data_IF_247085804807
#
_entry.id   IF_247085804807
#
_cell.length_a   1.000
_cell.length_b   1.000
_cell.length_c   1.000
_cell.angle_alpha   90.00
_cell.angle_beta   90.00
_cell.angle_gamma   90.00
#
_symmetry.space_group_name_H-M   'P 1'
#
loop_
_entity.id
_entity.type
_entity.pdbx_description
1 polymer ?
#
# COMPACT_ATOMS: atom_id res chain seq x y z
N UNK A 1 -13.94 -9.33 -22.41
CA UNK A 1 -15.09 -8.45 -21.58
C UNK A 1 -15.35 -8.68 -20.38
N UNK A 2 -14.88 -8.02 -19.66
CA UNK A 2 -15.08 -7.97 -17.89
C UNK A 2 -16.56 -6.49 -17.94
N UNK A 3 -17.82 -7.10 -17.04
CA UNK A 3 -18.90 -5.98 -17.27
C UNK A 3 -19.53 -6.16 -15.77
N UNK A 4 -19.34 -4.84 -15.47
CA UNK A 4 -20.60 -4.91 -14.20
C UNK A 4 -21.88 -3.70 -14.38
N UNK A 5 -22.53 -3.50 -13.33
CA UNK A 5 -23.44 -2.98 -13.35
C UNK A 5 -22.96 -0.83 -12.73
N UNK A 6 -22.10 -1.08 -12.59
CA UNK A 6 -20.67 0.09 -12.09
C UNK A 6 -19.54 -0.59 -12.43
N UNK A 7 -18.62 0.48 -13.59
CA UNK A 7 -17.05 0.31 -13.61
C UNK A 7 -16.90 1.92 -13.07
N UNK A 8 -15.50 2.03 -12.14
CA UNK A 8 -15.14 2.97 -11.50
C UNK A 8 -13.69 3.12 -12.05
N UNK A 9 -13.16 3.85 -12.98
CA UNK A 9 -11.77 3.77 -13.46
C UNK A 9 -10.73 4.45 -12.92
N UNK A 10 -11.27 5.37 -11.72
CA UNK A 10 -10.21 5.89 -10.74
C UNK A 10 -9.68 6.45 -12.17
N UNK A 11 -10.03 7.51 -12.82
CA UNK A 11 -9.35 8.50 -13.49
C UNK A 11 -9.53 9.97 -12.87
N UNK A 12 -8.62 11.00 -13.26
CA UNK A 12 -9.31 12.37 -12.69
C UNK A 12 -10.61 12.80 -12.66
N UNK A 13 -11.20 12.52 -13.29
CA UNK A 13 -12.89 13.34 -13.27
C UNK A 13 -13.42 12.30 -12.34
N UNK A 14 -12.86 11.03 -12.01
CA UNK A 14 -13.60 9.93 -10.97
C UNK A 14 -15.25 9.75 -11.68
N UNK A 15 -15.27 9.20 -13.18
CA UNK A 15 -16.04 8.90 -14.06
C UNK A 15 -16.90 7.66 -13.23
N UNK A 16 -18.62 7.44 -13.03
CA UNK A 16 -18.94 6.24 -12.84
C UNK A 16 -19.87 5.73 -13.67
N UNK A 17 -19.16 4.49 -14.73
CA UNK A 17 -19.61 4.44 -15.85
C UNK A 17 -20.54 3.04 -15.27
N UNK A 18 -22.34 3.52 -15.83
CA UNK A 18 -22.89 2.32 -15.90
C UNK A 18 -23.36 1.44 -16.75
N UNK A 19 -23.57 0.18 -16.52
CA UNK A 19 -23.53 -0.82 -17.52
C UNK A 19 -21.97 -0.79 -18.10
N UNK A 20 -20.81 -0.39 -17.47
CA UNK A 20 -19.79 -0.27 -18.07
C UNK A 20 -18.99 -1.73 -18.41
N UNK A 21 -17.78 -1.75 -18.86
CA UNK A 21 -17.06 -2.50 -19.54
C UNK A 21 -15.60 -2.30 -19.07
N UNK A 22 -15.03 -3.41 -19.43
CA UNK A 22 -13.49 -3.31 -19.24
C UNK A 22 -12.62 -4.61 -20.27
N UNK A 23 -12.39 -3.93 -21.73
CA UNK A 23 -11.77 -4.79 -22.64
C UNK A 23 -10.22 -5.51 -22.03
N UNK A 24 -9.79 -6.11 -21.81
CA UNK A 24 -8.35 -7.28 -21.50
C UNK A 24 -8.20 -7.86 -22.67
N UNK A 25 -6.84 -7.59 -22.96
CA UNK A 25 -5.91 -8.29 -24.05
C UNK A 25 -4.67 -8.97 -23.29
N UNK A 26 -4.64 -10.25 -23.22
CA UNK A 26 -3.47 -10.37 -22.26
C UNK A 26 -3.16 -10.24 -21.11
N UNK A 27 -2.21 -9.05 -20.41
CA UNK A 27 -1.93 -8.21 -19.28
C UNK A 27 -2.38 -6.91 -19.46
N UNK A 28 -2.82 -6.94 -20.20
CA UNK A 28 -3.51 -4.90 -20.60
C UNK A 28 -4.68 -5.18 -20.46
N UNK A 29 -5.36 -3.47 -19.94
CA UNK A 29 -5.94 -3.19 -20.20
C UNK A 29 -6.11 -2.49 -22.15
N UNK A 30 -7.39 -3.12 -22.85
CA UNK A 30 -6.93 -2.37 -23.99
C UNK A 30 -8.20 -1.44 -24.47
N UNK A 31 -9.13 -1.18 -23.61
CA UNK A 31 -10.42 -0.93 -23.50
C UNK A 31 -11.16 -0.26 -22.72
N UNK A 32 -11.65 0.62 -21.68
CA UNK A 32 -12.57 0.71 -20.78
C UNK A 32 -14.11 1.75 -21.98
N UNK A 33 -15.33 1.33 -21.27
CA UNK A 33 -16.35 2.40 -21.77
C UNK A 33 -17.92 1.48 -21.86
N UNK A 34 -18.42 1.52 -22.50
CA UNK A 34 -19.72 1.09 -22.63
C UNK A 34 -19.67 -0.46 -22.82
N UNK A 35 -20.08 -1.25 -22.41
CA UNK A 35 -20.52 -2.95 -23.11
C UNK A 35 -20.84 -2.74 -24.72
N UNK A 36 -21.88 -2.48 -25.40
CA UNK A 36 -21.94 -1.92 -26.40
C UNK A 36 -20.54 -1.60 -27.38
N UNK A 37 -19.87 -0.74 -26.82
CA UNK A 37 -18.61 -0.25 -27.45
C UNK A 37 -17.63 -1.32 -27.59
N UNK A 38 -17.31 -2.11 -26.16
CA UNK A 38 -16.31 -3.19 -26.33
C UNK A 38 -16.60 -4.68 -26.92
N UNK A 39 -18.16 -4.78 -27.26
CA UNK A 39 -18.72 -5.60 -27.57
C UNK A 39 -18.36 -5.70 -29.29
N UNK A 40 -18.55 -4.27 -30.02
CA UNK A 40 -18.25 -3.86 -30.96
C UNK A 40 -16.80 -3.69 -31.60
N UNK A 41 -15.81 -3.37 -30.32
CA UNK A 41 -14.55 -3.67 -30.79
C UNK A 41 -13.99 -4.83 -30.63
N UNK A 42 -14.13 -5.69 -29.84
CA UNK A 42 -13.89 -7.49 -29.80
C UNK A 42 -15.45 -7.91 -29.72
N UNK A 43 -15.80 -8.43 -30.52
CA UNK A 43 -17.17 -9.22 -30.70
C UNK A 43 -17.00 -10.55 -30.62
N UNK A 44 -15.75 -11.12 -30.66
CA UNK A 44 -15.50 -12.67 -30.53
C UNK A 44 -15.10 -12.90 -28.69
N UNK A 45 -14.55 -11.58 -28.11
CA UNK A 45 -14.06 -11.99 -26.86
C UNK A 45 -15.11 -12.71 -26.31
N UNK A 46 -14.33 -13.17 -25.01
CA UNK A 46 -15.36 -13.73 -24.04
C UNK A 46 -15.54 -12.77 -23.25
N UNK A 47 -17.18 -12.93 -22.71
CA UNK A 47 -17.74 -12.03 -21.53
C UNK A 47 -18.00 -12.58 -20.70
N UNK A 48 -17.32 -12.33 -19.59
CA UNK A 48 -17.94 -12.09 -18.30
C UNK A 48 -18.68 -10.55 -17.31
N UNK A 49 -19.90 -11.29 -16.93
CA UNK A 49 -20.51 -9.92 -16.59
C UNK A 49 -20.82 -11.12 -14.60
N UNK A 50 -20.58 -9.98 -14.29
CA UNK A 50 -20.04 -9.75 -12.36
C UNK A 50 -21.61 -9.28 -11.81
N UNK A 51 -22.99 -8.86 -13.02
CA UNK A 51 -24.08 -8.61 -12.39
C UNK A 51 -23.79 -7.59 -11.75
N UNK A 52 -24.84 -7.21 -10.43
CA UNK A 52 -24.74 -6.50 -9.20
C UNK A 52 -23.32 -6.15 -9.02
N UNK A 53 -22.57 -5.33 -9.28
CA UNK A 53 -21.12 -5.42 -8.77
C UNK A 53 -20.95 -3.94 -9.08
N UNK A 54 -19.35 -3.70 -8.70
CA UNK A 54 -18.98 -2.34 -9.52
C UNK A 54 -16.89 -2.85 -9.69
N UNK A 55 -17.17 -2.46 -10.56
CA UNK A 55 -15.52 -2.99 -11.06
C UNK A 55 -14.71 -1.62 -10.98
N UNK A 56 -13.44 -1.64 -10.34
CA UNK A 56 -12.47 -0.84 -10.06
C UNK A 56 -11.24 -0.96 -10.29
N UNK A 57 -10.09 -0.70 -10.30
CA UNK A 57 -8.60 -0.61 -9.88
C UNK A 57 -8.49 -2.01 -8.78
N UNK A 58 -7.29 -3.07 -9.19
CA UNK A 58 -6.91 -3.80 -7.74
C UNK A 58 -6.62 -2.74 -6.94
N UNK A 59 -6.92 -2.76 -5.37
CA UNK A 59 -6.06 -2.07 -4.22
C UNK A 59 -4.50 -2.12 -3.94
N UNK A 60 -4.36 -1.33 -3.65
CA UNK A 60 -2.48 -1.21 -3.19
C UNK A 60 -3.03 -0.63 -2.01
N UNK A 61 -1.67 -1.98 -1.19
CA UNK A 61 -1.62 -1.73 -0.06
C UNK A 61 0.05 -0.95 -0.05
N UNK A 62 -0.20 0.39 0.68
CA UNK A 62 1.72 0.89 0.54
C UNK A 62 2.49 0.27 1.30
N UNK A 63 2.29 -0.67 2.53
CA UNK A 63 2.98 -0.95 3.26
C UNK A 63 1.94 -2.12 3.98
N UNK A 64 2.70 -3.14 4.60
CA UNK A 64 2.59 -4.10 4.80
C UNK A 64 3.86 -5.06 5.68
N UNK A 65 3.61 -5.38 6.27
CA UNK A 65 4.78 -6.85 7.09
C UNK A 65 4.02 -8.10 7.07
N UNK A 66 4.80 -9.36 6.21
CA UNK A 66 4.07 -10.33 6.54
C UNK A 66 3.96 -11.15 7.94
N UNK A 67 2.83 -12.13 8.20
CA UNK A 67 3.22 -12.50 9.45
C UNK A 67 2.29 -13.58 10.02
N UNK A 68 1.79 -14.39 10.99
CA UNK A 68 1.10 -15.25 11.53
C UNK A 68 0.74 -14.71 13.11
N UNK A 69 1.02 -14.12 13.34
CA UNK A 69 1.24 -13.49 14.79
C UNK A 69 -0.38 -12.73 15.70
N UNK A 70 -1.68 -12.63 14.90
CA UNK A 70 -2.57 -12.05 15.11
C UNK A 70 -2.83 -12.22 16.37
N UNK A 71 -3.63 -11.18 17.36
CA UNK A 71 -3.68 -11.39 18.46
C UNK A 71 -2.80 -11.55 19.45
N UNK A 72 -1.58 -12.01 19.24
CA UNK A 72 -0.46 -11.95 20.02
C UNK A 72 0.08 -10.93 20.98
N UNK A 73 0.14 -9.61 20.41
CA UNK A 73 0.72 -8.49 20.81
C UNK A 73 -0.16 -7.37 20.95
N UNK A 74 -1.04 -7.48 21.76
CA UNK A 74 -2.08 -6.43 22.22
C UNK A 74 -1.35 -5.45 23.64
N UNK A 75 -2.11 -4.53 23.66
CA UNK A 75 -2.21 -2.84 24.32
C UNK A 75 -0.64 -2.35 24.80
N UNK A 76 -0.39 -2.70 23.91
CA UNK A 76 0.92 -1.91 23.84
C UNK A 76 1.74 -0.67 23.12
N UNK A 77 1.96 0.41 23.62
CA UNK A 77 2.19 1.49 22.56
C UNK A 77 4.09 0.46 21.98
N UNK A 78 4.12 1.31 20.93
CA UNK A 78 4.89 0.40 19.57
C UNK A 78 6.40 0.52 19.83
N UNK A 79 7.26 1.52 20.97
CA UNK A 79 8.27 1.26 21.52
C UNK A 79 8.79 -0.20 22.56
N UNK A 80 7.46 -0.01 23.34
CA UNK A 80 7.05 -1.80 24.40
C UNK A 80 6.94 -3.03 23.76
N UNK A 81 6.10 -2.47 22.43
CA UNK A 81 5.63 -3.31 21.51
C UNK A 81 6.69 -4.30 20.73
N UNK A 82 7.41 -3.51 19.99
CA UNK A 82 8.76 -3.99 19.85
C UNK A 82 9.70 -4.75 20.58
N UNK A 83 10.08 -3.49 21.22
CA UNK A 83 10.92 -4.63 22.57
C UNK A 83 10.51 -5.57 22.94
N UNK A 84 9.39 -6.11 23.40
CA UNK A 84 8.98 -7.68 23.83
C UNK A 84 7.98 -8.66 23.29
N UNK A 85 8.19 -8.02 22.00
CA UNK A 85 7.51 -9.02 21.28
C UNK A 85 8.22 -9.14 19.57
N UNK A 86 8.17 -8.32 19.32
CA UNK A 86 8.86 -7.76 17.94
C UNK A 86 10.07 -8.06 17.55
N UNK A 87 11.33 -7.77 18.17
CA UNK A 87 12.42 -8.28 18.30
C UNK A 87 12.66 -9.67 18.86
N UNK A 88 12.19 -10.16 19.80
CA UNK A 88 12.44 -11.61 19.85
C UNK A 88 11.91 -12.36 19.21
N UNK A 89 10.63 -12.21 19.11
CA UNK A 89 9.91 -12.62 17.37
C UNK A 89 11.42 -12.76 16.13
N UNK A 90 11.52 -11.94 15.60
CA UNK A 90 13.05 -11.75 14.65
C UNK A 90 13.56 -12.19 14.97
N UNK A 91 14.06 -12.86 16.32
CA UNK A 91 15.30 -13.48 17.15
C UNK A 91 14.97 -14.80 16.41
N UNK A 92 13.99 -15.60 16.56
CA UNK A 92 13.81 -16.59 16.47
C UNK A 92 12.92 -17.34 15.01
N UNK A 93 12.73 -16.23 14.36
CA UNK A 93 12.12 -16.34 13.20
C UNK A 93 13.05 -17.22 11.59
N UNK A 94 12.17 -18.17 11.27
CA UNK A 94 12.91 -19.17 10.09
C UNK A 94 12.95 -18.84 8.83
N UNK A 95 13.74 -18.61 7.98
CA UNK A 95 13.46 -18.62 6.84
C UNK A 95 11.78 -19.33 6.12
N UNK A 96 11.74 -20.64 6.49
CA UNK A 96 10.39 -21.52 6.37
C UNK A 96 9.16 -20.63 7.29
N UNK A 97 9.42 -19.93 7.92
CA UNK A 97 8.22 -19.39 9.10
C UNK A 97 8.03 -18.17 8.06
N UNK A 98 8.77 -17.27 7.80
CA UNK A 98 8.77 -16.41 6.63
C UNK A 98 8.01 -16.54 5.70
N UNK A 99 8.45 -17.52 5.13
CA UNK A 99 8.02 -17.81 3.89
C UNK A 99 6.11 -18.40 3.59
N UNK A 100 6.17 -18.55 4.93
CA UNK A 100 4.97 -19.88 5.71
C UNK A 100 3.51 -18.04 5.95
N UNK A 101 4.11 -17.78 6.42
CA UNK A 101 3.86 -16.19 6.53
C UNK A 101 3.47 -15.42 5.61
N UNK A 102 4.27 -15.11 4.03
CA UNK A 102 3.41 -14.25 3.09
C UNK A 102 3.05 -15.26 2.12
N UNK A 103 2.95 -16.59 2.50
CA UNK A 103 1.88 -17.36 1.57
C UNK A 103 -0.05 -16.75 2.08
N UNK A 104 0.15 -17.04 3.37
CA UNK A 104 -0.93 -16.59 3.74
C UNK A 104 -1.35 -15.55 3.87
N UNK A 105 -0.42 -14.03 3.78
CA UNK A 105 -0.87 -12.69 3.65
C UNK A 105 -0.98 -12.31 1.86
N UNK A 106 -0.32 -13.07 1.41
CA UNK A 106 -0.76 -12.45 -0.13
C UNK A 106 -1.82 -13.45 -0.45
N UNK A 107 -2.39 -14.67 0.03
CA UNK A 107 -3.34 -15.06 -0.07
C UNK A 107 -4.85 -14.18 0.47
N UNK A 108 -4.60 -13.53 1.66
CA UNK A 108 -5.51 -13.02 2.16
C UNK A 108 -5.87 -11.52 1.25
N UNK A 109 -4.80 -10.95 0.91
CA UNK A 109 -4.71 -9.87 0.23
C UNK A 109 -5.24 -9.96 -1.31
N UNK A 110 -5.02 -10.86 -1.50
CA UNK A 110 -5.55 -11.55 -2.93
C UNK A 110 -7.42 -11.94 -2.89
N UNK A 111 -8.07 -12.15 -1.41
CA UNK A 111 -9.01 -12.65 -0.98
C UNK A 111 -9.92 -11.23 -1.24
N UNK A 112 -8.87 -10.58 -0.42
CA UNK A 112 -9.74 -8.94 -0.27
C UNK A 112 -9.55 -8.27 -1.10
N UNK A 113 -8.95 -8.43 -2.36
CA UNK A 113 -8.65 -7.21 -3.31
C UNK A 113 -7.57 -6.53 -3.59
N UNK A 114 -6.86 -6.74 -2.49
CA UNK A 114 -5.60 -6.25 -2.65
C UNK A 114 -4.70 -6.72 -4.04
N UNK A 115 -4.12 -6.19 -5.10
CA UNK A 115 -3.51 -6.15 -5.94
C UNK A 115 -1.70 -6.39 -5.97
N UNK A 116 -1.45 -5.14 -5.34
CA UNK A 116 -0.48 -4.86 -5.19
C UNK A 116 -0.08 -4.83 -3.70
N UNK A 117 0.94 -4.93 -3.20
CA UNK A 117 1.19 -5.03 -1.78
C UNK A 117 2.99 -4.45 -1.69
N UNK A 118 2.60 -3.37 -1.14
CA UNK A 118 4.52 -2.74 -0.38
C UNK A 118 4.59 -4.21 1.08
N UNK A 119 5.65 -5.19 0.63
CA UNK A 119 5.86 -5.68 1.90
C UNK A 119 7.24 -5.70 2.39
N UNK A 120 7.55 -5.08 4.21
CA UNK A 120 8.80 -5.03 4.50
C UNK A 120 8.81 -6.39 5.22
N UNK A 121 9.51 -7.07 5.17
CA UNK A 121 9.68 -8.40 5.57
C UNK A 121 11.25 -8.97 5.63
N UNK A 122 11.42 -10.20 6.48
CA UNK A 122 12.70 -10.85 6.50
C UNK A 122 12.65 -12.38 5.21
N UNK A 123 14.09 -12.36 5.43
CA UNK A 123 13.88 -13.53 4.68
C UNK A 123 12.86 -14.10 3.22
N UNK A 124 13.01 -12.56 2.09
CA UNK A 124 11.98 -12.44 1.21
C UNK A 124 12.14 -13.45 0.18
N UNK A 125 13.46 -14.25 -0.63
CA UNK A 125 13.01 -15.18 -0.96
C UNK A 125 12.01 -15.90 -1.29
N UNK A 126 11.40 -16.69 0.29
CA UNK A 126 10.68 -17.18 0.21
C UNK A 126 9.09 -16.15 0.23
N UNK A 127 8.84 -15.55 0.39
CA UNK A 127 7.63 -14.34 -0.66
C UNK A 127 7.96 -14.02 -1.94
N UNK A 128 8.97 -13.82 -2.26
CA UNK A 128 9.05 -13.86 -4.06
C UNK A 128 8.17 -15.38 -4.49
N UNK A 129 8.73 -16.37 -3.66
CA UNK A 129 8.10 -17.99 -4.71
C UNK A 129 6.62 -17.95 -4.44
N UNK A 130 6.14 -17.00 -2.97
CA UNK A 130 4.57 -17.12 -2.75
C UNK A 130 4.39 -16.17 -3.47
N UNK A 131 4.62 -14.98 -4.16
CA UNK A 131 4.14 -14.06 -4.79
C UNK A 131 3.89 -14.41 -6.21
N UNK A 132 4.83 -14.88 -6.12
CA UNK A 132 5.03 -15.80 -8.02
C UNK A 132 4.28 -16.99 -8.24
N UNK A 133 3.84 -17.83 -7.32
CA UNK A 133 3.10 -18.93 -7.39
C UNK A 133 1.51 -18.49 -7.13
N UNK A 134 1.31 -17.55 -6.36
CA UNK A 134 0.06 -16.75 -6.04
C UNK A 134 -0.65 -15.60 -7.46
N UNK A 135 0.45 -15.36 -8.02
CA UNK A 135 0.25 -14.03 -8.53
C UNK A 135 -0.06 -13.22 -8.66
N UNK A 136 0.36 -12.33 -7.37
CA UNK A 136 0.48 -11.21 -6.48
C UNK A 136 1.29 -10.48 -7.59
N UNK A 137 1.14 -9.10 -6.98
CA UNK A 137 2.21 -8.03 -7.45
C UNK A 137 3.22 -7.42 -5.78
N UNK A 138 4.69 -7.32 -5.87
CA UNK A 138 4.91 -7.30 -4.74
C UNK A 138 6.03 -6.13 -4.82
N UNK A 139 5.76 -4.94 -4.28
CA UNK A 139 7.54 -4.88 -3.95
C UNK A 139 7.79 -4.91 -2.56
N UNK A 140 8.68 -5.90 -2.76
CA UNK A 140 9.51 -6.69 -1.52
C UNK A 140 10.76 -5.57 -1.13
N UNK A 141 10.96 -4.99 0.07
CA UNK A 141 11.46 -4.69 1.09
C UNK A 141 12.32 -5.33 2.37
N UNK A 142 13.31 -5.69 2.13
CA UNK A 142 13.87 -6.02 3.26
C UNK A 142 13.93 -5.50 4.25
N UNK A 143 13.67 -6.38 5.62
CA UNK A 143 13.43 -5.61 7.09
C UNK A 143 15.01 -5.48 7.36
N UNK A 144 15.83 -4.34 6.73
CA UNK A 144 17.69 -4.47 6.69
C UNK A 144 17.74 -3.33 8.38
N UNK A 145 19.09 -3.78 9.08
CA UNK A 145 19.23 -3.57 10.65
C UNK A 145 21.10 -3.30 10.17
N UNK A 146 21.64 -2.47 10.44
CA UNK A 146 23.11 -2.27 10.09
C UNK A 146 23.70 -1.28 11.20
N UNK A 147 22.65 -1.25 12.29
CA UNK A 147 23.57 -0.89 13.80
C UNK A 147 23.91 -1.83 14.42
N UNK A 148 24.79 -1.49 15.44
CA UNK A 148 25.37 -2.51 16.57
C UNK A 148 23.68 -3.22 17.79
N UNK A 149 24.01 -4.64 17.58
CA UNK A 149 23.09 -4.71 18.28
C UNK A 149 21.41 -5.52 17.60
N UNK A 150 21.62 -5.21 16.43
CA UNK A 150 20.72 -5.76 15.67
C UNK A 150 20.75 -6.71 14.40
N UNK A 151 21.68 -7.61 14.63
CA UNK A 151 22.58 -8.61 13.87
C UNK A 151 21.34 -9.66 13.73
N UNK A 152 20.10 -9.51 14.27
CA UNK A 152 18.85 -10.47 13.85
C UNK A 152 17.77 -10.09 12.38
N UNK A 153 18.08 -8.89 12.04
CA UNK A 153 17.70 -8.35 10.95
C UNK A 153 18.39 -8.96 9.57
N UNK A 154 18.16 -8.14 8.04
CA UNK A 154 18.91 -8.83 6.87
C UNK A 154 19.75 -7.41 7.11
N UNK A 155 20.48 -8.03 5.86
CA UNK A 155 21.68 -7.04 5.66
C UNK A 155 21.58 -6.18 4.34
N UNK A 156 22.26 -4.93 4.40
CA UNK A 156 22.21 -5.03 2.77
C UNK A 156 22.99 -5.13 1.54
N UNK A 157 23.83 -6.44 2.20
CA UNK A 157 24.41 -7.43 1.07
C UNK A 157 22.93 -8.69 1.16
N UNK A 158 22.02 -9.04 1.92
CA UNK A 158 20.61 -9.88 1.52
C UNK A 158 20.07 -9.11 0.63
N UNK A 159 19.77 -7.92 1.23
CA UNK A 159 18.96 -7.16 0.53
C UNK A 159 19.33 -6.97 -1.42
N UNK A 160 20.99 -6.25 -1.27
CA UNK A 160 21.43 -6.40 -3.02
C UNK A 160 21.38 -7.68 -3.18
N UNK A 161 21.43 -9.21 -2.90
CA UNK A 161 21.17 -10.35 -3.59
C UNK A 161 19.87 -10.46 -4.26
N UNK A 162 18.69 -10.32 -3.08
CA UNK A 162 17.46 -10.29 -3.11
C UNK A 162 17.19 -9.59 -4.75
N UNK A 163 17.90 -8.40 -4.98
CA UNK A 163 17.44 -7.11 -6.06
C UNK A 163 18.05 -8.46 -7.04
N UNK A 164 19.19 -8.73 -7.24
CA UNK A 164 19.93 -9.52 -8.17
C UNK A 164 19.09 -10.59 -8.59
N UNK A 165 18.30 -11.13 -7.57
CA UNK A 165 17.72 -12.48 -7.89
C UNK A 165 16.38 -12.09 -8.12
N UNK A 166 15.42 -11.34 -7.76
CA UNK A 166 13.99 -11.07 -8.17
C UNK A 166 13.38 -10.08 -8.41
N UNK A 167 14.58 -8.70 -8.63
CA UNK A 167 13.77 -7.55 -9.31
C UNK A 167 13.96 -7.73 -10.73
N UNK A 168 12.18 -7.39 -11.02
CA UNK A 168 11.56 -7.35 -12.39
C UNK A 168 11.33 -9.05 -12.73
N UNK A 169 11.24 -9.57 -12.03
CA UNK A 169 10.97 -11.12 -12.06
C UNK A 169 8.84 -11.60 -12.16
N UNK A 170 8.81 -12.63 -12.24
CA UNK A 170 7.56 -12.92 -12.58
C UNK A 170 6.82 -11.78 -13.65
N UNK A 171 7.00 -11.50 -14.71
CA UNK A 171 6.56 -10.81 -15.59
C UNK A 171 6.02 -9.44 -15.54
N UNK A 172 7.62 -9.24 -14.22
CA UNK A 172 7.57 -7.81 -13.81
C UNK A 172 6.55 -7.18 -12.04
N UNK A 173 5.53 -8.40 -12.20
CA UNK A 173 5.03 -8.49 -10.92
C UNK A 173 6.00 -8.36 -10.04
N UNK A 174 7.09 -8.85 -9.53
CA UNK A 174 7.84 -8.91 -8.15
C UNK A 174 9.14 -7.71 -8.27
N UNK A 175 9.11 -6.92 -7.34
CA UNK A 175 9.62 -5.57 -7.56
C UNK A 175 10.60 -5.60 -6.39
N UNK A 176 11.94 -5.39 -6.48
CA UNK A 176 12.51 -5.42 -4.69
C UNK A 176 12.93 -3.83 -4.75
N UNK A 177 12.85 -3.71 -3.27
CA UNK A 177 13.69 -1.90 -3.07
C UNK A 177 14.27 -2.25 -1.71
N UNK A 178 15.50 -0.96 -1.80
CA UNK A 178 16.13 -0.78 -0.71
C UNK A 178 15.01 -0.63 0.80
N UNK A 179 15.40 -1.66 1.72
CA UNK A 179 14.83 -1.45 2.65
C UNK A 179 15.73 -0.73 4.17
N UNK A 180 15.07 0.00 4.74
CA UNK A 180 16.04 0.53 6.47
C UNK A 180 14.88 -0.07 7.22
N UNK A 181 14.82 -0.88 8.18
CA UNK A 181 13.24 -0.71 9.14
C UNK A 181 13.47 0.58 9.65
N UNK A 182 14.39 1.28 10.26
CA UNK A 182 14.21 2.49 10.54
C UNK A 182 15.55 3.37 10.83
N UNK A 183 15.95 4.49 10.26
CA UNK A 183 16.99 5.17 10.68
C UNK A 183 17.96 4.85 11.56
N UNK A 184 16.98 4.85 13.01
CA UNK A 184 17.46 4.65 14.05
C UNK A 184 18.59 3.34 14.13
N UNK A 185 18.11 2.09 12.68
CA UNK A 185 18.97 1.02 13.01
C UNK A 185 19.86 0.80 11.68
N UNK A 186 20.41 1.99 11.40
CA UNK A 186 21.09 1.99 10.44
C UNK A 186 22.47 3.20 10.78
N UNK A 187 23.26 2.98 10.40
CA UNK A 187 25.12 3.72 10.23
C UNK A 187 24.89 4.69 9.25
N UNK A 188 25.13 5.67 9.35
CA UNK A 188 25.39 7.03 8.44
C UNK A 188 26.26 6.10 7.43
N UNK A 189 26.74 5.15 7.34
CA UNK A 189 27.49 4.52 5.94
C UNK A 189 26.73 3.75 5.71
N UNK A 190 25.69 2.98 5.97
CA UNK A 190 24.70 2.24 5.63
C UNK A 190 23.92 3.01 5.08
N UNK A 191 23.41 3.97 5.22
CA UNK A 191 22.33 4.98 4.62
C UNK A 191 22.98 5.45 3.36
N UNK A 192 24.07 5.78 3.22
CA UNK A 192 25.05 6.16 2.30
C UNK A 192 24.81 4.92 1.06
N UNK A 193 25.01 3.97 1.42
CA UNK A 193 25.26 2.47 0.83
C UNK A 193 23.67 2.06 -0.06
N UNK A 194 22.66 2.46 1.13
CA UNK A 194 21.49 2.44 0.76
C UNK A 194 21.13 3.03 -0.42
N UNK A 195 21.50 4.24 -0.50
CA UNK A 195 20.94 5.66 -1.57
C UNK A 195 21.92 5.12 -2.96
N UNK A 196 23.26 4.63 -2.49
CA UNK A 196 23.76 4.41 -4.04
C UNK A 196 23.12 3.12 -4.67
N UNK A 197 22.62 2.18 -3.59
CA UNK A 197 22.02 1.07 -4.19
C UNK A 197 20.92 1.14 -5.26
N UNK A 198 20.22 2.08 -4.44
CA UNK A 198 18.80 2.51 -5.10
C UNK A 198 19.18 3.11 -6.72
N UNK A 199 20.43 4.52 -6.62
CA UNK A 199 20.88 4.50 -8.24
C UNK A 199 21.63 3.37 -9.00
N UNK A 200 21.88 2.16 -8.52
CA UNK A 200 22.78 1.48 -9.37
C UNK A 200 21.73 0.64 -9.95
N UNK A 201 20.49 0.12 -9.20
CA UNK A 201 19.53 -1.04 -9.59
C UNK A 201 18.69 0.29 -9.95
N UNK A 202 18.56 1.11 -10.43
CA UNK A 202 17.22 1.81 -10.56
C UNK A 202 16.02 1.60 -9.83
N UNK A 203 15.94 1.21 -8.70
CA UNK A 203 14.95 1.15 -7.94
C UNK A 203 14.44 2.16 -6.78
N UNK A 204 13.62 1.43 -5.77
CA UNK A 204 12.81 2.09 -4.91
C UNK A 204 14.22 2.05 -3.30
N UNK A 205 13.68 3.44 -2.46
CA UNK A 205 13.66 3.29 -0.71
C UNK A 205 12.79 2.91 0.06
N UNK A 206 12.41 2.40 0.95
CA UNK A 206 11.33 2.65 1.99
C UNK A 206 11.90 2.12 3.48
N UNK A 207 11.27 3.08 4.56
CA UNK A 207 11.74 3.16 5.67
C UNK A 207 10.37 3.75 6.32
N UNK A 208 10.27 3.19 7.99
CA UNK A 208 9.60 3.79 8.73
C UNK A 208 9.82 5.57 9.15
N UNK A 209 9.03 6.45 9.21
CA UNK A 209 9.21 7.69 9.75
C UNK A 209 7.86 8.49 10.59
N UNK A 210 8.21 8.99 11.92
CA UNK A 210 7.63 9.82 11.82
C UNK A 210 6.41 9.20 12.96
N UNK A 211 6.63 7.85 13.17
CA UNK A 211 5.00 7.15 13.66
C UNK A 211 4.55 7.62 14.67
N UNK A 212 5.75 7.41 15.87
CA UNK A 212 5.47 8.04 17.46
C UNK A 212 5.90 9.33 18.21
N UNK A 213 5.44 10.15 19.08
CA UNK A 213 5.77 11.22 19.30
C UNK A 213 7.52 11.44 19.80
N UNK A 214 7.67 10.04 20.56
CA UNK A 214 8.48 10.01 21.00
C UNK A 214 10.23 9.94 20.12
N UNK A 215 9.83 9.76 18.45
CA UNK A 215 11.08 9.76 17.78
C UNK A 215 11.28 11.18 17.51
N UNK A 216 10.16 12.50 17.43
CA UNK A 216 10.77 13.55 17.44
C UNK A 216 11.94 13.81 18.85
N UNK A 217 11.85 13.41 20.05
CA UNK A 217 12.99 13.52 20.68
C UNK A 217 14.27 12.40 20.70
N UNK A 218 14.54 11.61 20.18
CA UNK A 218 15.22 10.42 19.76
C UNK A 218 16.23 11.09 18.52
N UNK A 219 15.29 11.77 17.69
CA UNK A 219 15.75 12.26 16.60
C UNK A 219 17.14 13.65 16.86
N UNK A 220 16.02 14.32 18.07
CA UNK A 220 16.57 15.64 18.11
C UNK A 220 17.99 15.07 18.81
N UNK A 221 18.23 13.99 19.73
CA UNK A 221 19.29 13.39 20.50
C UNK A 221 20.32 13.04 19.59
N UNK A 222 19.88 12.28 18.31
CA UNK A 222 21.14 11.83 17.74
C UNK A 222 21.47 12.53 16.37
N UNK A 223 20.40 13.23 16.35
CA UNK A 223 21.14 14.03 14.40
C UNK A 223 20.77 15.71 14.87
N UNK A 224 20.11 15.54 16.24
CA UNK A 224 19.87 17.40 16.54
C UNK A 224 18.77 17.87 15.34
N UNK A 225 17.87 17.43 14.97
CA UNK A 225 16.87 17.91 14.46
C UNK A 225 15.78 16.74 14.47
N UNK A 226 14.45 17.04 13.83
CA UNK A 226 13.60 16.42 13.80
C UNK A 226 13.78 15.36 12.69
N UNK A 227 12.71 13.95 12.95
CA UNK A 227 12.92 13.01 11.76
C UNK A 227 13.04 13.02 10.53
N UNK A 228 12.10 13.66 9.57
CA UNK A 228 12.66 13.90 8.40
C UNK A 228 13.89 14.56 7.97
N UNK A 229 13.79 16.13 9.10
CA UNK A 229 15.32 16.35 8.64
C UNK A 229 16.53 15.43 8.46
N UNK A 230 16.69 14.32 9.59
CA UNK A 230 17.63 13.62 9.86
C UNK A 230 17.54 12.63 8.31
N UNK A 231 16.37 12.06 8.18
CA UNK A 231 16.71 11.79 6.45
C UNK A 231 17.21 12.17 5.88
N UNK A 232 16.93 13.56 5.41
CA UNK A 232 17.44 14.57 4.80
C UNK A 232 19.01 14.40 5.05
N UNK A 233 19.60 14.62 6.44
CA UNK A 233 20.76 14.96 6.07
C UNK A 233 21.99 13.33 6.08
N UNK A 234 20.76 12.41 5.80
CA UNK A 234 21.56 10.98 5.75
C UNK A 234 21.64 10.63 4.38
N UNK A 235 20.63 11.34 3.74
CA UNK A 235 20.84 11.27 1.56
C UNK A 235 19.90 10.29 1.49
N UNK A 236 18.74 9.69 2.81
CA UNK A 236 17.64 8.88 2.47
C UNK A 236 16.40 9.24 1.76
N UNK A 237 16.28 10.79 1.32
CA UNK A 237 15.29 11.69 0.74
C UNK A 237 15.48 11.92 -0.85
N UNK A 238 17.26 11.66 -0.97
CA UNK A 238 17.50 11.92 -2.30
C UNK A 238 17.05 10.28 -3.49
N UNK A 239 16.96 9.44 -3.03
CA UNK A 239 16.52 8.68 -4.45
C UNK A 239 15.12 9.13 -4.97
N UNK A 240 15.26 8.38 -6.26
CA UNK A 240 14.14 9.36 -7.13
C UNK A 240 12.57 8.57 -6.77
N UNK A 241 12.97 7.63 -5.67
CA UNK A 241 11.39 6.96 -5.30
C UNK A 241 12.11 6.27 -3.82
N UNK A 242 10.95 7.02 -3.43
CA UNK A 242 10.94 7.01 -1.27
C UNK A 242 9.98 6.70 -1.29
N UNK A 243 9.30 5.81 -0.35
CA UNK A 243 8.25 5.63 0.14
C UNK A 243 8.17 5.87 2.02
N UNK A 244 7.65 6.49 2.88
CA UNK A 244 7.83 6.64 3.92
C UNK A 244 6.33 6.23 4.87
N UNK A 245 6.21 5.14 5.67
CA UNK A 245 5.38 4.63 6.50
C UNK A 245 5.55 5.61 7.37
N UNK A 246 3.67 5.86 8.19
CA UNK A 246 3.44 6.21 9.23
C UNK A 246 3.39 7.63 9.27
N UNK A 247 4.19 8.57 8.86
CA UNK A 247 4.37 10.22 8.76
C UNK A 247 3.16 10.63 9.70
N UNK A 248 3.22 10.02 11.30
CA UNK A 248 2.08 10.50 12.09
C UNK A 248 2.33 12.01 12.61
N UNK A 249 3.62 12.47 13.15
CA UNK A 249 3.89 13.60 13.86
C UNK A 249 4.87 14.34 12.83
N UNK A 250 4.23 15.19 12.09
CA UNK A 250 4.95 15.93 10.75
C UNK A 250 4.47 17.18 11.32
N UNK A 251 5.78 18.48 11.22
CA UNK A 251 5.18 19.73 10.82
C UNK A 251 5.04 20.27 10.02
N UNK A 252 4.70 21.46 9.19
CA UNK A 252 4.39 22.23 7.78
C UNK A 252 5.49 22.61 7.36
N UNK A 253 6.68 22.46 7.77
CA UNK A 253 8.23 22.43 7.26
C UNK A 253 8.29 21.10 6.63
N UNK A 254 8.39 20.37 7.40
CA UNK A 254 8.20 18.62 6.98
C UNK A 254 7.62 18.06 5.42
N UNK A 255 6.26 18.42 5.78
CA UNK A 255 5.44 18.10 5.24
C UNK A 255 5.53 18.79 3.61
N UNK A 256 6.01 20.39 3.36
CA UNK A 256 6.51 20.90 2.60
C UNK A 256 7.98 20.50 1.69
N UNK A 257 8.60 19.87 2.56
CA UNK A 257 9.97 19.32 2.21
C UNK A 257 9.55 18.09 1.55
N UNK A 258 8.34 17.13 1.61
CA UNK A 258 8.20 15.86 1.61
C UNK A 258 7.36 16.36 -0.11
N UNK A 259 6.65 17.03 0.16
CA UNK A 259 6.20 17.83 -1.64
C UNK A 259 7.04 17.77 -2.51
N UNK A 260 8.20 19.07 -1.58
CA UNK A 260 9.26 19.32 -2.94
C UNK A 260 9.99 17.81 -3.59
N UNK A 261 10.41 17.50 -2.10
CA UNK A 261 10.74 15.93 -3.22
C UNK A 261 10.32 14.76 -3.56
N UNK A 262 9.20 14.94 -3.56
CA UNK A 262 8.15 14.15 -4.50
C UNK A 262 8.23 12.67 -3.47
N UNK A 263 8.49 12.87 -2.65
CA UNK A 263 7.78 11.72 -1.29
C UNK A 263 6.45 11.11 -0.82
N UNK A 264 6.49 9.65 -1.33
CA UNK A 264 5.55 9.21 -1.24
C UNK A 264 4.95 8.92 0.68
N UNK A 265 3.96 8.69 0.85
CA UNK A 265 3.79 8.64 2.29
C UNK A 265 2.54 6.97 2.27
N UNK A 266 2.99 6.37 3.55
CA UNK A 266 1.83 5.20 3.38
C UNK A 266 1.31 5.36 4.78
N UNK A 267 0.15 5.99 4.33
CA UNK A 267 -0.83 6.17 5.72
C UNK A 267 -1.45 4.81 6.40
N UNK A 268 -1.16 4.74 7.55
CA UNK A 268 -1.16 3.17 8.25
C UNK A 268 -2.13 3.43 9.46
N UNK A 269 -3.86 4.22 9.57
CA UNK A 269 -4.53 4.63 9.62
C UNK A 269 -5.11 2.88 11.50
N UNK A 270 -5.09 2.23 11.17
CA UNK A 270 -5.52 0.58 11.85
C UNK A 270 -4.12 0.89 13.36
N UNK A 271 -3.28 0.64 12.54
CA UNK A 271 -1.85 0.84 13.12
C UNK A 271 -1.48 1.69 14.35
N UNK A 272 -1.73 2.84 13.40
CA UNK A 272 -1.39 4.53 14.35
C UNK A 272 -2.27 3.88 15.00
N UNK A 273 -3.82 3.75 15.39
CA UNK A 273 -4.49 3.96 16.34
C UNK A 273 -4.64 2.23 17.76
N UNK A 274 -3.93 1.28 16.85
CA UNK A 274 -3.66 0.33 17.81
C UNK A 274 -2.61 0.71 18.67
N UNK A 275 -1.99 0.79 18.05
CA UNK A 275 -0.31 1.70 18.61
C UNK A 275 -0.15 2.49 19.60
N UNK A 276 -1.51 2.68 19.57
CA UNK A 276 -1.78 4.97 19.84
C UNK A 276 -0.45 5.34 19.51
N UNK A 277 -0.08 5.36 18.26
CA UNK A 277 0.71 6.07 17.56
C UNK A 277 0.37 7.72 17.00
N UNK A 278 -0.86 7.98 17.15
CA UNK A 278 -1.76 9.03 17.30
C UNK A 278 -2.38 8.99 15.42
N UNK A 279 -3.29 10.47 14.73
CA UNK A 279 -3.16 10.50 13.78
C UNK A 279 -2.62 11.75 12.76
N UNK A 280 -2.56 10.73 11.63
CA UNK A 280 -1.42 11.43 10.22
C UNK A 280 -2.11 12.88 9.68
N UNK A 281 -1.30 14.13 9.68
CA UNK A 281 -1.91 14.75 8.77
C UNK A 281 -2.26 14.98 7.65
N UNK A 282 -3.26 13.95 6.95
CA UNK A 282 -3.63 13.81 5.54
C UNK A 282 -4.22 14.40 4.72
N UNK A 283 -4.83 15.39 5.28
CA UNK A 283 -5.51 16.25 4.73
C UNK A 283 -4.47 17.63 4.31
N UNK A 284 -3.48 18.29 5.10
CA UNK A 284 -2.60 18.84 4.91
C UNK A 284 -1.57 18.21 3.98
N UNK A 285 -1.10 16.99 4.00
CA UNK A 285 -0.55 16.09 2.84
C UNK A 285 -0.81 16.15 1.44
N UNK A 286 -1.99 15.91 1.03
CA UNK A 286 -3.00 15.89 -0.18
C UNK A 286 -2.67 16.92 -0.19
N UNK A 287 -3.07 18.53 0.31
CA UNK A 287 -3.07 19.95 0.07
C UNK A 287 -1.89 20.12 -0.62
N UNK A 288 -0.52 19.65 -0.03
CA UNK A 288 0.96 19.68 -0.08
C UNK A 288 1.02 19.06 -1.50
N UNK A 289 0.57 18.18 -2.13
CA UNK A 289 0.45 17.30 -3.46
C UNK A 289 0.91 16.38 -2.67
N UNK A 290 1.61 15.82 -1.70
CA UNK A 290 2.29 14.74 -1.35
C UNK A 290 1.23 13.45 -2.10
N UNK A 291 1.87 12.46 -2.52
CA UNK A 291 1.16 11.08 -3.26
C UNK A 291 0.71 10.29 -1.32
N UNK A 292 -0.21 10.25 -1.37
CA UNK A 292 -0.91 9.62 -0.24
C UNK A 292 -1.70 7.98 -0.41
N UNK A 293 -0.59 7.04 0.03
CA UNK A 293 -1.40 5.66 -0.16
C UNK A 293 -2.08 5.13 0.87
N UNK A 294 -2.52 4.32 1.29
CA UNK A 294 -2.80 4.00 2.51
C UNK A 294 -2.11 1.98 2.31
N UNK A 295 -1.81 1.80 3.46
CA UNK A 295 -1.24 0.65 3.92
C UNK A 295 -1.81 -0.02 5.49
N UNK A 296 -2.19 -1.41 5.38
CA UNK A 296 -2.54 -1.84 6.49
C UNK A 296 -1.76 -2.16 7.92
N UNK A 297 -0.18 -1.84 7.48
CA UNK A 297 0.58 -2.47 7.92
C UNK A 297 0.46 -4.17 8.45
N UNK A 298 0.99 -4.42 9.02
CA UNK A 298 1.52 -5.59 9.44
C UNK A 298 0.76 -6.52 10.16
N UNK A 299 -0.01 -7.69 10.27
CA UNK A 299 -1.28 -8.56 10.71
C UNK A 299 -1.03 -8.08 12.06
N UNK A 300 0.10 -7.79 12.96
CA UNK A 300 0.52 -7.88 14.49
C UNK A 300 -0.10 -6.62 14.67
N UNK A 301 -0.09 -5.43 13.88
CA UNK A 301 -0.49 -4.35 14.08
C UNK A 301 -2.39 -3.75 13.88
N UNK A 302 -2.39 -4.90 13.24
CA UNK A 302 -3.32 -4.43 12.35
C UNK A 302 -4.96 -5.57 12.66
N UNK A 303 -4.62 -7.10 12.47
CA UNK A 303 -5.38 -8.31 12.94
C UNK A 303 -5.61 -8.57 11.72
N UNK A 304 -5.63 -7.76 10.18
CA UNK A 304 -6.02 -8.35 9.61
C UNK A 304 -5.37 -7.58 8.21
N UNK A 305 -5.34 -7.77 6.87
CA UNK A 305 -5.30 -7.19 5.49
C UNK A 305 -5.86 -6.50 4.72
N UNK A 306 -7.38 -6.87 5.55
CA UNK A 306 -8.55 -5.76 4.31
C UNK A 306 -8.10 -4.28 3.87
N UNK A 307 -8.07 -4.29 3.05
CA UNK A 307 -7.91 -2.51 2.36
C UNK A 307 -9.01 -2.21 2.27
N UNK A 308 -10.13 -2.63 2.13
CA UNK A 308 -11.88 -2.14 2.12
C UNK A 308 -12.33 -2.00 3.56
N UNK A 309 -11.43 -2.09 4.85
CA UNK A 309 -12.21 -2.17 6.04
C UNK A 309 -10.89 -0.76 6.44
N UNK A 310 -9.53 -1.05 6.04
CA UNK A 310 -8.34 0.08 6.20
C UNK A 310 -8.86 1.48 5.90
N UNK A 311 -9.76 1.63 4.16
CA UNK A 311 -10.29 2.88 3.64
C UNK A 311 -11.13 3.43 4.33
N UNK A 312 -11.93 2.68 4.93
CA UNK A 312 -13.20 3.34 5.85
C UNK A 312 -12.86 4.00 7.21
N UNK A 313 -11.21 3.38 7.86
CA UNK A 313 -10.93 3.69 9.33
C UNK A 313 -10.07 4.77 8.54
N UNK A 314 -9.21 5.16 7.71
CA UNK A 314 -8.95 6.29 7.10
C UNK A 314 -9.85 7.33 6.60
N UNK A 315 -10.91 6.97 6.40
CA UNK A 315 -11.45 8.41 6.02
C UNK A 315 -12.15 8.51 7.83
N UNK A 316 -12.63 7.65 8.59
CA UNK A 316 -12.93 8.53 9.69
C UNK A 316 -12.11 9.06 10.65
N UNK A 317 -11.03 8.57 10.97
CA UNK A 317 -9.90 8.90 11.33
C UNK A 317 -9.85 10.50 11.03
N UNK A 318 -9.41 10.66 9.62
CA UNK A 318 -9.30 12.34 9.49
C UNK A 318 -10.41 13.24 9.76
N UNK A 319 -11.91 12.57 9.47
CA UNK A 319 -13.30 13.55 9.91
C UNK A 319 -12.68 13.74 11.32
N UNK A 320 -12.78 12.67 12.18
CA UNK A 320 -12.16 12.66 13.51
C UNK A 320 -11.22 13.93 14.14
N UNK A 321 -10.39 13.52 13.46
CA UNK A 321 -9.09 14.74 13.61
C UNK A 321 -8.83 16.08 13.40
N UNK A 322 -10.52 16.37 12.12
CA UNK A 322 -10.01 17.58 11.41
C UNK A 322 -11.43 18.00 11.97
N UNK A 323 -12.12 17.26 12.83
CA UNK A 323 -13.49 17.86 13.21
C UNK A 323 -14.62 18.60 11.87
N UNK A 324 -14.35 17.62 10.63
CA UNK A 324 -14.89 18.00 9.92
C UNK A 324 -15.27 16.99 8.92
N UNK A 325 -17.00 16.51 8.65
CA UNK A 325 -17.26 15.73 7.99
C UNK A 325 -17.16 15.76 6.76
N UNK A 326 -16.39 16.02 5.81
CA UNK A 326 -16.16 16.22 4.66
C UNK A 326 -14.42 15.56 4.44
N UNK A 327 -13.70 16.30 5.53
CA UNK A 327 -12.34 15.51 5.55
C UNK A 327 -12.09 14.13 5.17
N UNK A 328 -11.49 13.95 4.33
CA UNK A 328 -10.90 12.51 3.76
C UNK A 328 -12.11 11.80 2.83
N UNK A 329 -12.63 12.74 1.98
CA UNK A 329 -13.87 12.35 1.50
C UNK A 329 -13.58 10.61 0.64
N UNK A 330 -15.14 10.36 0.50
CA UNK A 330 -14.81 8.97 -0.33
C UNK A 330 -14.19 8.76 -1.44
N UNK A 331 -13.86 9.35 -2.07
CA UNK A 331 -13.49 9.76 -3.66
C UNK A 331 -12.14 10.08 -3.34
N UNK A 332 -11.37 10.46 -2.82
CA UNK A 332 -10.38 10.99 -1.88
C UNK A 332 -9.38 9.79 -1.54
N UNK A 333 -9.90 8.54 -0.73
CA UNK A 333 -10.03 7.94 0.11
C UNK A 333 -9.75 6.80 -1.08
N UNK A 334 -10.53 6.25 -1.95
CA UNK A 334 -10.38 5.33 -3.02
C UNK A 334 -9.45 6.03 -3.81
N UNK A 335 -9.16 6.88 -4.28
CA UNK A 335 -7.70 7.26 -4.70
C UNK A 335 -6.44 7.28 -3.81
N UNK A 336 -6.29 7.19 -3.10
CA UNK A 336 -5.58 6.86 -2.27
C UNK A 336 -4.86 4.85 -2.26
N UNK A 337 -6.05 4.64 -2.11
CA UNK A 337 -6.15 2.99 -2.07
C UNK A 337 -6.05 2.20 -3.56
N UNK A 338 -6.00 3.01 -4.61
CA UNK A 338 -6.03 2.95 -6.02
C UNK A 338 -4.70 3.95 -6.78
N UNK A 339 -4.96 4.73 -7.62
CA UNK A 339 -4.16 5.32 -8.20
C UNK A 339 -3.13 6.90 -7.62
N UNK A 340 -3.37 6.99 -5.89
CA UNK A 340 -2.41 7.83 -5.25
C UNK A 340 -1.26 6.62 -4.63
N UNK A 341 -1.99 5.32 -4.32
CA UNK A 341 -1.40 4.27 -3.95
C UNK A 341 0.07 4.01 -4.85
N UNK A 342 -0.85 3.80 -6.09
CA UNK A 342 0.13 3.81 -7.69
C UNK A 342 1.35 4.92 -7.91
N UNK A 343 1.09 6.29 -7.45
CA UNK A 343 1.97 7.26 -7.51
C UNK A 343 2.93 7.02 -5.64
N UNK A 344 2.47 7.17 -5.03
CA UNK A 344 3.20 6.90 -3.64
C UNK A 344 4.55 5.74 -3.82
N UNK A 345 4.09 4.55 -4.73
CA UNK A 345 5.09 3.82 -5.00
C UNK A 345 5.75 4.09 -6.66
N UNK A 346 5.79 5.01 -7.22
CA UNK A 346 6.15 4.94 -8.37
C UNK A 346 5.44 4.12 -9.63
N UNK A 347 4.63 3.74 -9.68
CA UNK A 347 4.11 3.05 -10.77
C UNK A 347 2.64 3.06 -11.09
N UNK A 348 2.62 4.84 -11.21
CA UNK A 348 1.26 4.91 -11.18
C UNK A 348 0.70 5.48 -13.31
N UNK A 349 1.55 4.78 -14.05
CA UNK A 349 1.96 4.82 -15.31
C UNK A 349 1.24 3.13 -15.24
N UNK A 350 1.37 2.22 -14.71
CA UNK A 350 1.22 1.18 -15.07
C UNK A 350 -0.16 0.22 -14.43
N UNK A 351 -0.20 1.10 -13.37
CA UNK A 351 -1.45 0.33 -12.46
C UNK A 351 -2.33 1.33 -11.97
N UNK A 352 -3.85 1.28 -10.84
CA UNK A 352 -3.99 2.11 -10.32
C UNK A 352 -5.00 2.80 -10.68
N UNK A 353 -5.25 2.75 -11.71
CA UNK A 353 -6.63 3.15 -12.70
C UNK A 353 -6.89 1.98 -13.88
N UNK A 354 -8.21 2.18 -14.31
CA UNK A 354 -8.51 0.95 -15.85
C UNK A 354 -8.51 2.46 -16.93
N UNK A 355 -7.21 2.45 -17.14
CA UNK A 355 -6.71 3.23 -18.86
C UNK A 355 -6.06 2.23 -19.62
N UNK A 356 -6.39 2.24 -20.91
CA UNK A 356 -6.01 1.97 -22.01
C UNK A 356 -4.23 1.77 -21.82
N UNK A 357 -3.53 0.86 -22.06
CA UNK A 357 -2.21 0.64 -21.52
C UNK A 357 -1.48 0.24 -20.85
N UNK A 358 -2.31 0.34 -19.13
CA UNK A 358 -2.27 -0.20 -18.20
C UNK A 358 -1.90 -1.76 -17.75
N UNK A 359 -1.58 -2.14 -16.72
CA UNK A 359 -1.86 -3.04 -16.08
C UNK A 359 -3.09 -3.55 -15.85
N UNK A 360 -3.87 -4.90 -16.12
CA UNK A 360 -4.93 -5.07 -16.09
C UNK A 360 -4.92 -6.31 -14.49
N UNK A 361 -4.82 -4.76 -13.75
CA UNK A 361 -5.33 -5.22 -12.11
C UNK A 361 -6.82 -4.86 -11.73
N UNK A 362 -7.40 -5.75 -11.59
CA UNK A 362 -9.03 -5.26 -11.73
C UNK A 362 -9.44 -6.04 -10.25
N UNK A 363 -10.69 -5.29 -9.68
CA UNK A 363 -11.13 -6.02 -9.09
C UNK A 363 -13.29 -5.64 -9.12
N UNK A 364 -13.91 -6.74 -8.64
CA UNK A 364 -15.30 -7.05 -8.89
C UNK A 364 -15.64 -6.99 -7.24
N UNK A 365 -16.57 -5.78 -6.52
CA UNK A 365 -16.81 -6.00 -5.69
C UNK A 365 -18.66 -5.87 -5.56
N UNK A 366 -19.14 -6.65 -4.81
CA UNK A 366 -20.88 -7.21 -4.81
C UNK A 366 -20.95 -5.84 -4.37
N UNK A 367 -22.40 -5.72 -5.16
CA UNK A 367 -22.62 -4.58 -4.99
C UNK A 367 -24.44 -5.10 -4.20
N UNK A 368 -24.92 -6.28 -4.38
CA UNK A 368 -25.94 -7.05 -3.93
C UNK A 368 -26.12 -7.42 -2.41
N UNK A 369 -24.88 -6.28 -1.77
CA UNK A 369 -25.20 -7.32 -0.61
C UNK A 369 -26.00 -6.03 0.38
N UNK A 370 -26.21 -6.14 2.21
CA UNK A 370 -27.06 -5.51 2.68
C UNK A 370 -26.54 -4.43 3.23
N UNK A 371 -25.33 -4.84 3.31
CA UNK A 371 -24.27 -3.47 3.73
C UNK A 371 -24.33 -1.87 2.56
N UNK A 372 -24.12 -2.59 0.94
CA UNK A 372 -24.61 -1.86 0.00
C UNK A 372 -26.05 -1.01 -0.52
N UNK A 373 -26.67 -1.46 0.40
CA UNK A 373 -27.95 -1.12 0.00
C UNK A 373 -28.86 0.16 0.93
N UNK A 374 -28.91 1.01 0.42
CA UNK A 374 -29.15 1.21 -0.97
C UNK A 374 -28.14 1.26 -2.14
N UNK A 375 -28.12 1.12 -3.17
CA UNK A 375 -27.32 1.06 -3.71
C UNK A 375 -28.02 2.35 -5.28
N UNK A 376 -27.50 3.53 -4.98
CA UNK A 376 -28.13 4.43 -5.90
C UNK A 376 -26.80 4.85 -6.94
N UNK A 377 -26.56 4.87 -8.24
CA UNK A 377 -26.14 4.95 -9.23
C UNK A 377 -25.86 5.80 -10.28
N UNK A 378 -27.36 6.64 -9.76
CA UNK A 378 -27.35 8.62 -10.74
C UNK A 378 -27.71 9.22 -9.47
N UNK A 379 -28.08 10.46 -10.19
CA UNK A 379 -28.72 11.63 -9.40
C UNK A 379 -27.90 12.20 -8.71
N UNK A 380 -28.80 13.23 -7.51
CA UNK A 380 -27.97 14.17 -6.44
C UNK A 380 -28.07 12.77 -5.19
N UNK A 381 -28.41 11.75 -5.39
CA UNK A 381 -28.18 10.74 -3.88
C UNK A 381 -26.83 9.46 -4.45
N UNK A 382 -26.27 10.04 -5.66
CA UNK A 382 -25.64 8.39 -5.96
C UNK A 382 -24.49 8.22 -5.18
N UNK A 383 -24.55 7.00 -4.57
CA UNK A 383 -24.51 6.36 -3.34
C UNK A 383 -22.67 5.25 -3.58
N UNK A 384 -22.55 5.26 -4.51
CA UNK A 384 -21.55 3.71 -5.38
C UNK A 384 -19.97 4.37 -4.25
N UNK A 385 -19.68 5.24 -4.63
CA UNK A 385 -18.44 5.52 -3.88
C UNK A 385 -18.56 5.73 -2.65
N UNK A 386 -19.37 6.18 -1.69
CA UNK A 386 -19.43 6.12 -0.63
C UNK A 386 -20.01 4.55 0.55
N UNK A 387 -20.72 3.32 -0.83
CA UNK A 387 -21.18 2.28 0.04
C UNK A 387 -19.56 1.36 -0.33
N UNK A 388 -18.77 1.62 -0.89
CA UNK A 388 -17.61 1.11 -1.35
C UNK A 388 -16.60 1.53 0.10
N UNK A 389 -16.64 2.71 0.50
CA UNK A 389 -15.51 2.96 1.51
C UNK A 389 -16.13 3.27 3.01
N UNK A 390 -17.52 2.83 3.31
CA UNK A 390 -18.20 2.98 3.97
C UNK A 390 -19.39 1.68 4.93
N UNK A 391 -19.16 0.80 3.60
CA UNK A 391 -20.22 -0.62 3.43
C UNK A 391 -19.34 -1.65 3.44
N UNK A 392 -18.72 -1.67 2.26
CA UNK A 392 -18.01 -2.97 1.90
C UNK A 392 -17.06 -3.36 2.49
N UNK A 393 -16.29 -4.56 2.78
CA UNK A 393 -15.36 -5.24 3.32
C UNK A 393 -14.69 -6.16 2.17
N UNK A 394 -13.28 -6.69 2.55
CA UNK A 394 -13.30 -7.90 1.93
C UNK A 394 -14.06 -8.92 1.39
N UNK A 395 -14.60 -9.40 2.30
CA UNK A 395 -15.47 -10.48 1.78
C UNK A 395 -16.63 -10.49 0.81
N UNK A 396 -16.80 -9.17 0.24
CA UNK A 396 -17.39 -8.58 -0.57
C UNK A 396 -16.83 -8.69 -2.09
N UNK A 397 -15.80 -8.94 -2.15
CA UNK A 397 -14.71 -9.12 -3.22
C UNK A 397 -15.14 -10.40 -3.94
N UNK A 398 -15.69 -10.30 -5.03
CA UNK A 398 -16.18 -11.58 -6.18
C UNK A 398 -15.00 -11.95 -6.95
N UNK A 399 -14.17 -11.15 -7.51
CA UNK A 399 -13.03 -11.16 -8.64
C UNK A 399 -11.62 -10.64 -8.04
N UNK A 400 -10.66 -11.03 -8.05
CA UNK A 400 -9.47 -10.19 -7.99
C UNK A 400 -8.41 -10.79 -9.15
N UNK A 401 -7.75 -10.11 -10.33
CA UNK A 401 -7.22 -10.33 -11.35
C UNK A 401 -5.67 -9.23 -11.06
N UNK A 402 -4.63 -9.83 -11.68
CA UNK A 402 -3.29 -9.05 -11.28
C UNK A 402 -2.98 -9.80 -12.86
N UNK A 403 -2.83 -8.50 -13.69
CA UNK A 403 -1.70 -8.26 -14.80
C UNK A 403 -2.38 -9.30 -15.94
N UNK A 404 -4.38 -9.19 -15.88
CA UNK A 404 -5.10 -10.15 -16.73
C UNK A 404 -5.35 -11.69 -16.16
#
# INVERSE_FOLDING_TARGET
ILTAAIVLPMTPDNPVLQDGAVLVEGDRIAAVGSLGDMKSLAPEAELIDYGQAVLLPGLINTHSHSGFLRGTAEDLPVWDWLRLFIDPMHRVLTAEDAEIASWLCYAESLLSGTTTSVDMWRYMAGSARAAEALGNRVVMVPYVGEAEGYDYFDTLDDNEALIQQWHGKADGRINVWVGLEHMYYATPEACRRAVAMCERYNTGLHTHSNEAEAEIGEAMKRFGCSPIRALEQLGLLEPERVLLAHCVWLDEDEIALLAEKNIGVAHNPSSNMKLASGSAPIEQLIAAGVAVGIGTDGEKENNNLDMLEEIKIASLLAKLRCMDAAAYGAWNVLRSATIEGARAIGMADQIGSLEPGKQADIIAVRADTPRMTPFLTDGPFMNVHHNLVHGALGGDVCMTMVAG
#
